data_IF_349772259725
#
_entry.id   IF_349772259725
#
_cell.length_a   1.000
_cell.length_b   1.000
_cell.length_c   1.000
_cell.angle_alpha   90.00
_cell.angle_beta   90.00
_cell.angle_gamma   90.00
#
_symmetry.space_group_name_H-M   'P 1'
#
loop_
_entity.id
_entity.type
_entity.pdbx_description
1 polymer ?
#
# COMPACT_ATOMS: atom_id res chain seq x y z
N UNK A 1 22.47 -57.23 40.37
CA UNK A 1 21.82 -56.31 39.41
C UNK A 1 21.30 -54.76 39.95
N UNK A 2 21.54 -54.18 40.89
CA UNK A 2 21.51 -53.03 41.18
C UNK A 2 22.21 -52.08 41.27
N UNK A 3 23.68 -52.74 40.91
CA UNK A 3 24.65 -51.33 40.86
C UNK A 3 25.00 -50.79 39.25
N UNK A 4 24.25 -51.84 38.33
CA UNK A 4 24.33 -51.70 37.03
C UNK A 4 23.24 -50.80 36.26
N UNK A 5 22.34 -50.56 37.08
CA UNK A 5 21.14 -49.58 36.76
C UNK A 5 21.49 -48.04 37.14
N UNK A 6 22.17 -47.98 38.62
CA UNK A 6 22.97 -46.75 38.95
C UNK A 6 23.86 -46.42 38.02
N UNK A 7 24.84 -46.89 37.16
CA UNK A 7 25.84 -46.21 36.53
C UNK A 7 25.45 -45.55 35.08
N UNK A 8 24.29 -46.57 34.89
CA UNK A 8 23.53 -45.96 33.71
C UNK A 8 22.71 -45.02 33.94
N UNK A 9 22.37 -44.14 34.70
CA UNK A 9 21.26 -43.45 34.86
C UNK A 9 22.42 -42.36 35.18
N UNK A 10 23.22 -42.09 35.48
CA UNK A 10 24.28 -41.25 35.85
C UNK A 10 24.82 -40.74 34.96
N UNK A 11 24.87 -41.57 33.57
CA UNK A 11 25.80 -41.37 32.63
C UNK A 11 24.40 -40.14 31.48
N UNK A 12 23.12 -40.84 30.99
CA UNK A 12 22.02 -40.18 30.90
C UNK A 12 21.41 -38.86 31.30
N UNK A 13 21.46 -39.02 32.77
CA UNK A 13 21.56 -37.52 33.22
C UNK A 13 22.87 -36.33 32.77
N UNK A 14 23.79 -37.06 32.71
CA UNK A 14 25.11 -36.24 32.15
C UNK A 14 24.96 -35.84 31.06
N UNK A 15 24.05 -36.94 30.09
CA UNK A 15 24.45 -36.32 28.77
C UNK A 15 23.05 -35.05 27.99
N UNK A 16 22.08 -35.84 28.81
CA UNK A 16 20.91 -34.66 28.72
C UNK A 16 21.19 -33.00 29.47
N UNK A 17 22.43 -33.11 30.73
CA UNK A 17 22.61 -31.71 30.90
C UNK A 17 23.67 -31.27 29.82
N UNK A 18 24.44 -31.53 29.04
CA UNK A 18 25.66 -31.48 28.12
C UNK A 18 24.22 -30.85 27.31
N UNK A 19 23.56 -31.60 26.31
CA UNK A 19 22.18 -31.24 25.47
C UNK A 19 21.64 -29.83 25.47
N UNK A 20 21.41 -29.92 26.75
CA UNK A 20 20.43 -28.82 27.41
C UNK A 20 21.58 -27.54 27.16
N UNK A 21 22.69 -27.62 28.26
CA UNK A 21 23.57 -26.49 27.88
C UNK A 21 24.13 -25.67 26.40
N UNK A 22 23.94 -27.08 25.34
CA UNK A 22 24.80 -26.53 23.89
C UNK A 22 23.30 -26.21 23.70
N UNK A 23 21.71 -26.37 23.73
CA UNK A 23 20.65 -25.61 23.23
C UNK A 23 21.04 -24.42 23.69
N UNK A 24 21.19 -24.24 25.17
CA UNK A 24 20.51 -22.51 25.89
C UNK A 24 21.74 -22.03 25.27
N UNK A 25 23.23 -22.20 25.43
CA UNK A 25 24.41 -21.69 24.53
C UNK A 25 24.46 -21.37 23.43
N UNK A 26 23.42 -21.87 22.12
CA UNK A 26 23.18 -21.55 21.02
C UNK A 26 22.03 -20.52 21.12
N UNK A 27 20.76 -20.75 21.77
CA UNK A 27 20.11 -19.04 21.97
C UNK A 27 21.03 -17.83 22.39
N UNK A 28 22.21 -18.61 23.03
CA UNK A 28 22.51 -16.75 24.13
C UNK A 28 23.81 -16.60 22.79
N UNK A 29 24.62 -17.14 21.68
CA UNK A 29 25.20 -17.04 20.63
C UNK A 29 24.76 -15.86 19.43
N UNK A 30 23.17 -16.43 19.01
CA UNK A 30 21.89 -15.42 17.82
C UNK A 30 21.68 -14.09 18.92
N UNK A 31 21.39 -14.16 20.30
CA UNK A 31 21.00 -12.34 20.58
C UNK A 31 22.06 -11.70 21.06
N UNK A 32 23.71 -12.08 20.88
CA UNK A 32 24.09 -11.42 20.58
C UNK A 32 25.15 -10.82 19.20
N UNK A 33 24.85 -11.42 18.18
CA UNK A 33 25.26 -11.00 16.67
C UNK A 33 24.42 -10.17 16.31
N UNK A 34 23.08 -9.74 16.33
CA UNK A 34 22.72 -8.46 16.03
C UNK A 34 22.76 -7.32 16.38
N UNK A 35 23.51 -7.45 17.97
CA UNK A 35 23.51 -5.57 18.20
C UNK A 35 24.39 -5.16 17.81
N UNK A 36 25.03 -5.55 16.47
CA UNK A 36 26.81 -4.68 16.35
C UNK A 36 26.29 -4.32 14.75
N UNK A 37 25.06 -4.80 14.16
CA UNK A 37 24.76 -4.95 12.81
C UNK A 37 23.87 -3.55 12.35
N UNK A 38 23.22 -2.82 13.45
CA UNK A 38 22.58 -1.48 12.78
C UNK A 38 22.95 -0.80 13.38
N UNK A 39 24.25 0.08 14.15
CA UNK A 39 24.99 1.39 14.26
C UNK A 39 26.05 2.02 13.16
N UNK A 40 26.68 0.78 12.91
CA UNK A 40 27.33 1.52 11.90
C UNK A 40 27.11 1.98 10.59
N UNK A 41 26.27 1.16 9.81
CA UNK A 41 25.83 1.50 8.41
C UNK A 41 24.65 3.02 8.55
N UNK A 42 23.99 3.56 9.44
CA UNK A 42 23.34 4.06 10.21
C UNK A 42 24.10 5.56 10.12
N UNK A 43 25.02 5.17 10.52
CA UNK A 43 26.21 6.54 10.69
C UNK A 43 26.80 7.04 9.32
N UNK A 44 26.78 6.05 8.54
CA UNK A 44 27.80 5.63 6.96
C UNK A 44 26.71 6.65 6.13
N UNK A 45 25.65 6.20 6.54
CA UNK A 45 24.17 7.07 6.06
C UNK A 45 24.27 8.48 6.43
N UNK A 46 24.72 8.87 7.23
CA UNK A 46 24.07 10.14 8.48
C UNK A 46 22.39 10.36 8.58
N UNK A 47 22.36 9.05 9.24
CA UNK A 47 20.74 9.01 9.34
C UNK A 47 20.42 8.63 10.79
N UNK A 48 19.06 9.14 11.59
CA UNK A 48 19.21 8.29 13.07
C UNK A 48 18.61 7.07 12.76
N UNK A 49 18.26 5.94 13.63
CA UNK A 49 17.44 4.63 13.48
C UNK A 49 15.89 5.22 13.47
N UNK A 50 15.61 6.03 14.04
CA UNK A 50 14.18 6.59 13.50
C UNK A 50 13.95 7.34 12.93
N UNK A 51 14.92 8.32 11.96
CA UNK A 51 14.56 8.31 10.27
C UNK A 51 15.10 7.43 9.39
N UNK A 52 15.27 6.09 9.39
CA UNK A 52 15.54 5.08 8.97
C UNK A 52 14.08 4.22 8.84
N UNK A 53 13.41 4.11 9.74
CA UNK A 53 12.59 3.22 10.21
C UNK A 53 11.22 3.83 9.37
N UNK A 54 11.35 5.54 9.52
CA UNK A 54 10.58 6.29 8.67
C UNK A 54 10.47 6.31 7.15
N UNK A 55 11.72 6.11 6.87
CA UNK A 55 12.13 6.21 5.27
C UNK A 55 11.81 4.45 4.66
N UNK A 56 11.63 3.25 5.26
CA UNK A 56 11.34 2.55 4.92
C UNK A 56 10.05 2.49 4.77
N UNK A 57 9.28 2.80 5.35
CA UNK A 57 7.41 2.98 5.62
C UNK A 57 7.76 3.56 4.30
N UNK A 58 7.99 4.84 4.17
CA UNK A 58 7.40 5.77 2.75
C UNK A 58 8.15 5.11 1.93
N UNK A 59 9.26 4.51 1.96
CA UNK A 59 9.30 4.03 0.68
C UNK A 59 8.99 2.92 -0.03
N UNK A 60 8.78 1.80 1.19
CA UNK A 60 7.92 0.74 0.53
C UNK A 60 6.49 1.09 0.09
N UNK A 61 5.45 1.60 1.21
CA UNK A 61 4.35 1.85 1.63
C UNK A 61 3.61 2.87 0.01
N UNK A 62 4.62 3.98 0.40
CA UNK A 62 4.61 5.34 -1.07
C UNK A 62 5.23 5.13 -2.13
N UNK A 63 6.13 3.30 -2.78
CA UNK A 63 6.21 3.38 -3.66
C UNK A 63 7.36 4.36 -4.59
N UNK A 64 7.80 5.03 -3.74
CA UNK A 64 8.89 6.28 -4.06
C UNK A 64 10.45 6.19 -3.23
N UNK A 65 11.32 6.18 -3.56
CA UNK A 65 12.53 5.87 -2.53
C UNK A 65 12.38 7.65 -2.32
N UNK A 66 12.72 7.25 -0.28
CA UNK A 66 12.44 8.66 0.47
C UNK A 66 14.14 8.75 1.07
N UNK A 67 14.70 9.57 -0.11
CA UNK A 67 15.99 9.59 0.59
C UNK A 67 16.42 11.08 0.56
N UNK A 68 15.60 11.90 1.38
CA UNK A 68 15.63 13.12 1.61
C UNK A 68 16.13 13.19 3.10
N UNK A 69 17.30 13.95 3.48
CA UNK A 69 18.17 13.91 4.22
C UNK A 69 18.75 12.64 4.86
N UNK A 70 19.27 11.96 4.01
CA UNK A 70 20.51 11.19 3.68
C UNK A 70 21.69 11.90 3.25
N UNK A 71 22.77 12.17 4.04
CA UNK A 71 23.66 13.29 4.03
C UNK A 71 24.80 12.53 3.02
N UNK A 72 25.46 11.17 3.37
CA UNK A 72 26.97 10.74 3.16
C UNK A 72 26.49 9.64 2.16
N UNK A 73 25.20 9.19 1.53
CA UNK A 73 25.16 8.44 0.92
C UNK A 73 26.47 8.56 -0.58
N UNK A 74 26.54 9.61 -0.89
CA UNK A 74 27.68 9.86 -1.70
C UNK A 74 29.15 9.72 -1.86
N UNK A 75 29.21 9.66 -0.27
CA UNK A 75 30.45 9.87 0.51
C UNK A 75 31.05 7.99 0.62
N UNK A 76 30.01 6.86 0.54
CA UNK A 76 30.46 5.83 0.68
C UNK A 76 31.32 5.76 -0.63
N UNK A 77 33.03 4.98 -0.06
CA UNK A 77 33.26 4.52 -0.92
C UNK A 77 33.03 3.01 -1.81
N UNK A 78 33.87 3.01 -3.19
CA UNK A 78 33.24 2.23 -3.91
C UNK A 78 33.35 0.86 -3.86
N UNK A 79 34.38 0.41 -2.84
CA UNK A 79 34.25 -0.50 -2.20
C UNK A 79 33.78 -1.34 -1.36
N UNK A 80 33.06 -0.22 -0.33
CA UNK A 80 32.48 -0.21 0.56
C UNK A 80 30.72 -0.59 0.25
N UNK A 81 30.27 -0.09 -0.89
CA UNK A 81 29.13 0.05 -1.06
C UNK A 81 28.25 -1.32 -0.81
N UNK A 82 29.20 -2.28 -1.55
CA UNK A 82 28.28 -3.43 -1.32
C UNK A 82 27.93 -3.73 0.08
N UNK A 83 28.56 -3.72 1.05
CA UNK A 83 28.46 -3.97 2.35
C UNK A 83 27.59 -3.22 2.91
N UNK A 84 27.73 -1.79 2.99
CA UNK A 84 26.57 -1.08 3.05
C UNK A 84 25.25 -1.08 2.81
N UNK A 85 25.04 -1.59 1.47
CA UNK A 85 24.00 -2.11 0.63
C UNK A 85 23.53 -3.30 1.27
N UNK A 86 24.16 -4.07 1.64
CA UNK A 86 23.65 -5.39 2.51
C UNK A 86 23.18 -5.60 3.74
N UNK A 87 23.95 -4.71 4.64
CA UNK A 87 23.31 -3.97 5.75
C UNK A 87 22.08 -3.39 6.15
N UNK A 88 21.86 -2.14 4.76
CA UNK A 88 20.74 -1.63 5.37
C UNK A 88 19.70 -2.66 4.50
N UNK A 89 19.85 -3.31 3.74
CA UNK A 89 18.59 -4.62 3.23
C UNK A 89 18.32 -5.46 4.66
N UNK A 90 19.43 -5.88 5.38
CA UNK A 90 18.95 -6.74 6.32
C UNK A 90 18.53 -5.94 7.48
N UNK A 91 18.48 -4.49 7.42
CA UNK A 91 18.01 -3.91 8.35
C UNK A 91 16.30 -3.50 7.90
N UNK A 92 16.23 -3.57 6.98
CA UNK A 92 14.99 -2.85 5.99
C UNK A 92 13.95 -4.62 6.06
N UNK A 93 14.82 -5.92 5.82
CA UNK A 93 13.63 -6.89 5.98
C UNK A 93 13.86 -6.94 7.17
N UNK A 94 14.88 -6.65 8.44
CA UNK A 94 13.91 -7.24 9.90
C UNK A 94 12.87 -5.86 10.44
N UNK A 95 12.86 -4.43 9.87
CA UNK A 95 12.35 -3.57 10.11
C UNK A 95 10.79 -4.13 9.62
N UNK A 96 10.40 -4.48 8.55
CA UNK A 96 9.00 -4.63 7.80
C UNK A 96 8.43 -5.65 8.43
N UNK A 97 9.32 -6.91 8.98
CA UNK A 97 8.24 -8.00 10.37
C UNK A 97 8.38 -7.26 11.05
N UNK A 98 8.53 -5.73 11.42
CA UNK A 98 8.43 -5.47 12.75
C UNK A 98 6.77 -5.23 12.90
N UNK A 99 6.14 -5.18 13.86
CA UNK A 99 4.87 -4.53 14.75
C UNK A 99 4.77 -2.81 14.28
N UNK A 100 5.62 -1.74 14.23
CA UNK A 100 5.20 -1.06 13.73
C UNK A 100 5.16 -1.05 12.01
N UNK A 101 6.14 -1.32 11.16
CA UNK A 101 5.83 -1.78 9.75
C UNK A 101 4.06 -2.31 9.61
N UNK A 102 4.18 -3.62 10.13
CA UNK A 102 2.86 -3.89 9.85
C UNK A 102 1.43 -3.49 10.02
N UNK A 103 1.76 -2.55 11.14
CA UNK A 103 0.35 -1.54 11.93
C UNK A 103 0.41 -0.38 10.53
N UNK A 104 1.69 0.18 9.81
CA UNK A 104 1.63 1.12 8.84
C UNK A 104 1.02 0.72 7.27
N UNK A 105 1.43 -0.66 7.52
CA UNK A 105 0.34 -1.78 6.31
C UNK A 105 -0.68 -1.32 6.04
N UNK A 106 -1.32 -1.94 7.21
CA UNK A 106 -2.70 -2.22 7.32
C UNK A 106 -3.60 -0.71 7.38
N UNK A 107 -3.03 0.45 8.34
CA UNK A 107 -3.53 1.22 7.78
C UNK A 107 -3.21 1.90 6.44
N UNK A 108 -2.68 1.35 5.71
CA UNK A 108 -2.41 1.98 4.20
C UNK A 108 -3.80 0.92 2.94
N UNK A 109 -3.82 -0.02 3.80
CA UNK A 109 -4.31 -1.22 3.00
C UNK A 109 -6.01 -0.72 3.24
N UNK A 110 -6.46 -0.16 4.45
CA UNK A 110 -7.91 -0.18 4.85
C UNK A 110 -8.52 1.28 4.09
N UNK A 111 -7.58 2.32 4.29
CA UNK A 111 -7.16 3.75 3.60
C UNK A 111 -7.94 3.49 2.12
N UNK A 112 -7.00 2.69 1.65
CA UNK A 112 -7.39 2.40 0.28
C UNK A 112 -8.09 1.52 -0.52
N UNK A 113 -9.03 0.79 0.46
CA UNK A 113 -10.16 -0.05 0.63
C UNK A 113 -11.27 0.87 -0.40
N UNK A 114 -11.64 0.50 -1.47
CA UNK A 114 -12.42 0.99 -2.22
C UNK A 114 -14.02 1.01 -1.08
N UNK A 115 -14.82 1.65 -1.61
CA UNK A 115 -16.56 1.91 -1.26
C UNK A 115 -16.99 1.16 -2.07
N UNK A 116 -17.95 -0.03 -1.70
CA UNK A 116 -18.35 -0.52 -2.94
C UNK A 116 -19.73 0.43 -2.97
N UNK A 117 -20.25 0.32 -4.27
CA UNK A 117 -21.64 1.13 -4.74
C UNK A 117 -22.79 0.47 -4.13
N UNK A 118 -23.92 0.68 -3.74
CA UNK A 118 -25.21 0.35 -2.62
C UNK A 118 -26.27 1.15 -4.25
N UNK A 119 -27.11 0.11 -4.28
CA UNK A 119 -28.34 0.71 -5.49
C UNK A 119 -29.63 0.46 -4.39
N UNK A 120 -30.29 1.87 -3.99
CA UNK A 120 -31.12 2.01 -3.37
C UNK A 120 -32.38 0.90 -3.93
N UNK A 121 -33.19 0.83 -2.78
CA UNK A 121 -34.25 -0.12 -3.41
C UNK A 121 -35.28 0.58 -3.86
N UNK A 122 -36.47 0.10 -4.65
CA UNK A 122 -37.17 0.67 -5.54
C UNK A 122 -38.49 1.41 -4.83
N UNK A 123 -38.26 0.96 -3.35
CA UNK A 123 -39.17 1.64 -2.27
C UNK A 123 -38.72 2.38 -1.45
N UNK A 124 -37.45 2.51 -1.36
CA UNK A 124 -36.54 3.74 -1.19
C UNK A 124 -36.56 5.02 -1.86
N UNK A 125 -35.95 4.27 -3.44
CA UNK A 125 -36.31 5.26 -4.81
C UNK A 125 -37.52 6.09 -4.63
N UNK A 126 -38.72 5.41 -4.47
CA UNK A 126 -40.15 5.89 -4.62
C UNK A 126 -40.53 6.80 -3.23
N UNK A 127 -40.08 6.70 -2.01
CA UNK A 127 -40.14 7.11 -1.03
C UNK A 127 -39.58 9.02 -1.35
N UNK A 128 -38.33 8.29 -1.70
CA UNK A 128 -37.45 9.47 -1.77
C UNK A 128 -38.11 10.73 -2.90
N UNK A 129 -38.53 10.12 -4.01
CA UNK A 129 -39.48 10.85 -5.08
C UNK A 129 -40.25 11.51 -4.04
N UNK A 130 -40.98 10.74 -3.33
CA UNK A 130 -42.45 11.28 -3.14
C UNK A 130 -41.88 12.72 -1.56
N UNK A 131 -41.04 12.20 -1.13
CA UNK A 131 -40.83 13.39 -0.13
C UNK A 131 -39.94 14.71 -0.62
N UNK A 132 -38.63 14.15 -1.86
CA UNK A 132 -38.82 15.21 -2.69
C UNK A 132 -39.66 16.61 -3.20
N UNK A 133 -40.66 15.76 -3.93
CA UNK A 133 -42.06 16.58 -4.74
C UNK A 133 -42.33 17.30 -3.71
N UNK A 134 -42.69 16.68 -2.12
CA UNK A 134 -44.06 17.45 -1.05
C UNK A 134 -43.02 18.47 -0.65
N UNK A 135 -41.57 18.69 -0.75
CA UNK A 135 -40.38 19.51 -0.05
C UNK A 135 -40.79 20.70 -1.45
N UNK A 136 -40.57 20.03 -2.73
CA UNK A 136 -41.16 21.33 -3.75
C UNK A 136 -41.81 21.86 -3.88
N UNK A 137 -43.01 21.44 -3.33
CA UNK A 137 -44.56 22.02 -3.50
C UNK A 137 -44.44 23.21 -2.23
N UNK A 138 -43.87 22.90 -1.14
CA UNK A 138 -43.90 23.79 0.45
C UNK A 138 -42.79 24.87 -0.05
N UNK A 139 -42.04 24.39 -0.56
CA UNK A 139 -41.18 25.96 -0.62
C UNK A 139 -41.46 26.30 -2.11
N UNK A 140 -42.38 26.29 -2.74
CA UNK A 140 -42.95 26.88 -4.39
C UNK A 140 -44.14 27.57 -3.52
N UNK A 141 -45.17 27.00 -2.45
CA UNK A 141 -46.33 27.59 -2.07
C UNK A 141 -45.29 29.20 -1.45
N UNK A 142 -44.43 28.57 -0.57
CA UNK A 142 -44.25 29.67 0.42
C UNK A 142 -43.26 31.00 -0.78
N UNK A 143 -42.55 30.60 -1.06
CA UNK A 143 -42.32 31.80 -2.75
C UNK A 143 -43.52 31.84 -3.31
N UNK A 144 -44.79 31.42 -3.39
CA UNK A 144 -45.85 32.46 -4.06
C UNK A 144 -46.41 33.35 -3.07
N UNK A 145 -46.48 32.93 -1.61
CA UNK A 145 -47.01 33.59 -0.42
C UNK A 145 -46.11 35.06 -0.61
N UNK A 146 -45.07 35.11 -0.65
CA UNK A 146 -44.43 36.02 -0.37
C UNK A 146 -44.03 37.06 -2.10
N UNK A 147 -44.24 36.49 -3.20
CA UNK A 147 -44.32 37.23 -3.91
C UNK A 147 -44.70 38.07 -4.50
N UNK A 148 -44.60 39.25 -5.10
CA UNK A 148 -45.25 40.74 -5.27
C UNK A 148 -46.00 40.29 -6.59
N UNK A 149 -47.34 41.40 -6.89
CA UNK A 149 -48.06 41.00 -7.93
C UNK A 149 -48.19 40.54 -9.06
N UNK A 150 -46.67 41.07 -9.50
CA UNK A 150 -46.07 40.96 -10.71
C UNK A 150 -45.88 39.54 -11.07
N UNK A 151 -45.03 39.09 -9.86
CA UNK A 151 -44.76 37.54 -10.50
C UNK A 151 -45.82 36.48 -9.32
N UNK A 152 -46.41 36.94 -8.85
CA UNK A 152 -47.23 35.95 -7.59
C UNK A 152 -48.55 35.20 -9.39
N UNK A 153 -48.98 35.36 -10.16
CA UNK A 153 -49.15 34.48 -11.09
C UNK A 153 -48.33 33.33 -11.30
N UNK A 154 -47.17 33.63 -11.69
CA UNK A 154 -46.21 32.49 -12.19
C UNK A 154 -45.64 32.00 -11.39
N UNK A 155 -45.67 32.02 -9.79
CA UNK A 155 -45.24 31.11 -8.40
C UNK A 155 -46.62 29.97 -8.64
N UNK A 156 -47.95 30.91 -8.40
CA UNK A 156 -49.35 29.99 -8.29
C UNK A 156 -49.38 28.95 -9.46
N UNK A 157 -48.80 29.35 -10.60
CA UNK A 157 -48.77 28.73 -12.03
C UNK A 157 -47.85 27.35 -11.68
N UNK A 158 -46.47 27.28 -11.51
CA UNK A 158 -45.42 26.39 -10.97
C UNK A 158 -46.21 25.58 -9.40
N UNK A 159 -46.64 26.12 -8.68
CA UNK A 159 -47.76 25.85 -7.66
C UNK A 159 -48.14 24.46 -8.14
N UNK A 160 -49.23 24.85 -9.16
CA UNK A 160 -50.18 23.83 -9.66
C UNK A 160 -49.35 22.63 -10.52
N UNK A 161 -48.35 23.39 -11.27
CA UNK A 161 -47.24 22.07 -11.84
C UNK A 161 -46.84 21.43 -10.75
N UNK A 162 -46.12 21.62 -9.80
CA UNK A 162 -45.33 21.03 -8.47
C UNK A 162 -46.81 20.25 -8.07
N UNK A 163 -47.41 20.39 -7.72
CA UNK A 163 -49.12 19.35 -7.06
C UNK A 163 -49.42 18.40 -7.63
N UNK A 164 -49.22 18.52 -9.24
CA UNK A 164 -49.62 17.22 -10.80
C UNK A 164 -48.30 16.72 -10.42
N UNK A 165 -46.87 17.22 -10.22
CA UNK A 165 -45.86 16.17 -10.18
C UNK A 165 -45.39 15.66 -8.84
N UNK A 166 -46.39 16.01 -7.79
CA UNK A 166 -46.43 15.17 -6.87
C UNK A 166 -47.58 13.86 -6.88
N UNK A 167 -48.57 14.29 -7.27
CA UNK A 167 -49.86 13.35 -7.51
C UNK A 167 -48.90 12.31 -8.47
N UNK A 168 -48.40 12.76 -9.63
CA UNK A 168 -47.62 11.56 -10.74
C UNK A 168 -46.70 10.71 -9.57
N UNK A 169 -46.01 11.62 -8.49
CA UNK A 169 -44.93 10.65 -7.97
C UNK A 169 -45.74 9.88 -6.62
N UNK A 170 -46.78 10.07 -6.00
CA UNK A 170 -47.64 9.47 -5.38
C UNK A 170 -48.63 8.03 -6.23
N UNK A 171 -48.36 8.23 -7.18
CA UNK A 171 -49.22 7.32 -7.91
C UNK A 171 -48.88 5.87 -7.54
N UNK A 172 -48.96 4.51 -7.53
CA UNK A 172 -48.88 3.56 -6.63
C UNK A 172 -48.35 2.46 -8.53
N UNK A 173 -48.72 3.10 -9.82
CA UNK A 173 -47.93 3.08 -10.75
C UNK A 173 -47.34 3.72 -11.33
N UNK A 174 -46.24 5.18 -10.90
CA UNK A 174 -45.59 5.54 -11.42
C UNK A 174 -44.74 4.91 -12.44
N UNK A 175 -45.09 5.11 -13.78
CA UNK A 175 -44.12 4.52 -14.35
C UNK A 175 -42.46 4.53 -14.82
N UNK A 176 -41.85 5.38 -14.14
CA UNK A 176 -40.39 5.65 -13.93
C UNK A 176 -40.13 4.61 -12.60
N UNK A 177 -40.96 4.61 -11.69
CA UNK A 177 -40.45 3.70 -10.86
C UNK A 177 -40.80 2.24 -10.88
N UNK A 178 -42.00 2.05 -11.84
CA UNK A 178 -42.39 0.85 -12.48
C UNK A 178 -41.08 0.18 -13.19
N UNK A 179 -40.40 0.97 -14.18
CA UNK A 179 -39.16 1.10 -14.57
C UNK A 179 -38.17 0.70 -14.15
N UNK A 180 -38.26 1.89 -13.11
CA UNK A 180 -37.21 1.13 -12.24
C UNK A 180 -36.86 -0.72 -11.52
N UNK A 181 -38.00 -0.57 -10.51
CA UNK A 181 -38.46 -1.81 -10.10
C UNK A 181 -38.18 -3.33 -11.42
N UNK A 182 -38.80 -3.02 -12.38
CA UNK A 182 -38.32 -4.05 -13.15
C UNK A 182 -36.72 -4.36 -13.94
N UNK A 183 -35.96 -3.24 -13.74
CA UNK A 183 -34.39 -3.08 -14.38
C UNK A 183 -33.81 -3.37 -13.33
N UNK A 184 -34.13 -3.40 -11.41
CA UNK A 184 -33.93 -3.35 -10.44
C UNK A 184 -32.45 -4.92 -10.01
N UNK A 185 -33.47 -6.20 -10.63
CA UNK A 185 -32.68 -7.50 -10.38
C UNK A 185 -31.17 -7.56 -11.20
N UNK A 186 -31.53 -7.13 -12.38
CA UNK A 186 -29.89 -6.57 -13.39
C UNK A 186 -29.23 -5.60 -13.08
N UNK A 187 -29.95 -4.43 -12.33
CA UNK A 187 -28.74 -4.02 -12.19
C UNK A 187 -27.93 -3.73 -11.11
N UNK A 188 -28.93 -4.79 -9.93
CA UNK A 188 -28.19 -5.07 -8.71
C UNK A 188 -26.94 -6.00 -8.82
N UNK A 189 -27.53 -7.26 -10.12
CA UNK A 189 -26.16 -7.87 -10.97
C UNK A 189 -25.43 -7.56 -10.78
N UNK A 190 -25.46 -6.54 -11.82
CA UNK A 190 -24.16 -5.90 -12.57
C UNK A 190 -23.28 -4.92 -11.63
N UNK A 191 -24.22 -4.02 -10.63
CA UNK A 191 -23.59 -3.28 -9.41
C UNK A 191 -22.40 -4.52 -8.15
N UNK A 192 -22.97 -5.70 -8.19
CA UNK A 192 -22.64 -6.62 -7.94
C UNK A 192 -20.99 -7.08 -7.64
N UNK A 193 -21.20 -7.45 -9.63
CA UNK A 193 -19.90 -7.74 -10.35
C UNK A 193 -19.43 -6.47 -10.51
N UNK A 194 -19.19 -5.33 -10.26
CA UNK A 194 -18.22 -4.38 -10.42
C UNK A 194 -17.80 -4.26 -8.85
N UNK A 195 -18.75 -3.91 -8.12
CA UNK A 195 -17.97 -4.54 -6.55
C UNK A 195 -17.11 -5.37 -6.49
N UNK A 196 -17.61 -6.40 -6.66
CA UNK A 196 -16.42 -8.04 -6.92
C UNK A 196 -15.58 -7.20 -7.30
N UNK A 197 -15.10 -7.00 -8.55
CA UNK A 197 -14.07 -7.07 -9.48
C UNK A 197 -12.88 -5.54 -8.69
N UNK A 198 -13.47 -4.48 -7.72
CA UNK A 198 -13.25 -3.54 -7.12
C UNK A 198 -12.53 -3.96 -6.09
N UNK A 199 -13.24 -4.81 -5.14
CA UNK A 199 -12.82 -5.31 -4.10
C UNK A 199 -11.28 -6.50 -4.58
N UNK A 200 -11.40 -7.39 -6.11
CA UNK A 200 -10.28 -8.03 -5.89
C UNK A 200 -9.25 -7.39 -6.64
N UNK A 201 -9.84 -6.39 -7.57
CA UNK A 201 -8.16 -5.13 -7.97
C UNK A 201 -7.53 -4.59 -6.96
N UNK A 202 -8.22 -4.68 -5.66
CA UNK A 202 -7.82 -3.68 -4.18
C UNK A 202 -7.08 -4.86 -3.50
N UNK A 203 -7.64 -6.15 -3.36
CA UNK A 203 -6.84 -7.06 -2.83
C UNK A 203 -5.59 -7.55 -3.56
N UNK A 204 -5.84 -7.93 -4.92
CA UNK A 204 -4.30 -8.09 -5.60
C UNK A 204 -3.03 -7.04 -5.39
N UNK A 205 -3.99 -6.00 -5.80
CA UNK A 205 -2.74 -4.63 -5.07
C UNK A 205 -2.48 -4.34 -3.60
N UNK A 206 -3.38 -4.72 -2.57
CA UNK A 206 -2.68 -4.74 -1.43
C UNK A 206 -3.33 -5.97 -0.75
N UNK A 207 -2.68 -7.30 -0.69
CA UNK A 207 -2.84 -8.44 -0.29
C UNK A 207 -2.73 -8.61 1.23
N UNK A 208 -3.73 -9.43 1.49
CA UNK A 208 -3.58 -9.46 2.95
C UNK A 208 -2.51 -10.08 3.98
N UNK A 209 -1.86 -10.45 3.30
CA UNK A 209 0.03 -10.57 4.02
C UNK A 209 0.71 -9.73 3.78
N UNK A 210 1.28 -8.32 4.21
CA UNK A 210 1.91 -7.42 4.00
C UNK A 210 3.73 -7.88 3.30
N UNK A 211 4.49 -8.66 3.85
CA UNK A 211 5.06 -9.27 3.20
C UNK A 211 5.14 -9.62 1.54
N UNK A 212 3.57 -10.29 0.59
CA UNK A 212 3.05 -9.82 -0.72
C UNK A 212 3.42 -8.68 -1.51
N UNK A 213 3.12 -7.99 -0.47
CA UNK A 213 2.95 -6.56 -0.74
C UNK A 213 4.50 -5.98 -0.62
N UNK A 214 5.18 -6.31 -0.15
CA UNK A 214 6.70 -5.96 0.15
C UNK A 214 7.53 -6.94 -1.67
N UNK A 215 6.94 -7.74 -1.53
CA UNK A 215 6.79 -9.01 -2.75
C UNK A 215 7.15 -7.90 -4.20
N UNK A 216 5.88 -7.66 -4.35
CA UNK A 216 5.46 -6.61 -5.64
C UNK A 216 6.83 -5.45 -5.85
N UNK A 217 7.16 -5.13 -4.50
CA UNK A 217 8.09 -3.55 -4.69
C UNK A 217 9.29 -4.17 -4.83
N UNK A 218 9.57 -5.39 -4.21
CA UNK A 218 10.89 -6.06 -4.73
C UNK A 218 10.83 -6.28 -5.99
N UNK A 219 9.99 -7.07 -6.46
CA UNK A 219 9.68 -7.36 -8.05
C UNK A 219 10.16 -6.07 -9.20
N UNK A 220 9.33 -5.47 -8.73
CA UNK A 220 9.15 -3.64 -9.25
C UNK A 220 11.00 -3.50 -9.43
N UNK A 221 11.69 -3.41 -8.47
CA UNK A 221 13.07 -3.43 -8.49
C UNK A 221 14.06 -4.17 -9.74
N UNK A 222 13.24 -5.47 -9.21
CA UNK A 222 14.22 -5.94 -10.29
C UNK A 222 13.92 -6.33 -11.48
N UNK A 223 12.88 -5.66 -11.83
CA UNK A 223 12.23 -5.16 -13.23
C UNK A 223 12.79 -4.19 -13.60
N UNK A 224 13.27 -2.97 -13.19
CA UNK A 224 13.49 -1.36 -13.10
C UNK A 224 15.03 -1.95 -13.21
N UNK A 225 15.43 -2.78 -13.10
CA UNK A 225 17.40 -2.67 -13.00
C UNK A 225 18.10 -3.98 -13.57
N UNK A 226 16.96 -4.36 -14.43
CA UNK A 226 17.44 -5.93 -15.14
C UNK A 226 18.52 -5.61 -16.77
N UNK A 227 18.58 -4.37 -16.52
CA UNK A 227 19.12 -3.88 -18.25
C UNK A 227 20.05 -2.83 -17.72
N UNK A 228 20.54 -2.70 -16.84
CA UNK A 228 21.52 -1.39 -16.60
C UNK A 228 23.09 -1.85 -16.58
N UNK A 229 23.56 -0.90 -18.11
CA UNK A 229 24.90 -0.69 -19.08
C UNK A 229 25.62 0.11 -17.81
N UNK A 230 26.27 -0.52 -17.22
CA UNK A 230 26.90 0.51 -16.02
C UNK A 230 28.18 0.90 -16.19
N UNK A 231 28.67 0.44 -17.70
CA UNK A 231 29.59 1.36 -18.58
C UNK A 231 28.81 2.35 -19.50
N UNK A 232 27.74 2.48 -19.24
CA UNK A 232 27.27 3.56 -20.38
C UNK A 232 27.84 4.70 -20.04
N UNK A 233 28.04 5.60 -21.00
CA UNK A 233 29.17 6.79 -21.36
C UNK A 233 28.39 8.07 -20.93
N UNK A 234 28.59 9.39 -20.04
CA UNK A 234 28.00 10.26 -19.39
C UNK A 234 28.55 11.31 -20.09
N UNK A 235 28.24 12.31 -20.73
CA UNK A 235 28.58 13.81 -21.21
C UNK A 235 28.07 14.92 -19.97
N UNK A 236 29.34 15.87 -19.62
CA UNK A 236 28.69 16.76 -18.72
C UNK A 236 28.47 17.82 -19.86
N UNK A 237 27.49 18.86 -19.41
CA UNK A 237 26.72 20.15 -19.72
C UNK A 237 25.94 20.82 -18.48
N UNK A 238 26.48 21.85 -18.44
CA UNK A 238 25.82 22.66 -17.52
C UNK A 238 26.13 22.62 -16.63
N UNK A 239 26.99 21.55 -15.79
CA UNK A 239 27.28 20.79 -14.30
C UNK A 239 26.57 19.97 -14.14
N UNK A 240 25.78 19.44 -15.28
CA UNK A 240 24.84 17.63 -15.14
C UNK A 240 25.29 17.26 -16.38
N UNK A 241 25.56 15.35 -15.43
CA UNK A 241 25.63 14.52 -16.59
C UNK A 241 24.60 13.82 -17.17
N UNK A 242 24.70 13.81 -18.06
CA UNK A 242 23.49 12.88 -19.28
C UNK A 242 24.24 11.80 -19.62
N UNK A 243 23.41 10.79 -20.54
CA UNK A 243 24.57 9.60 -20.83
C UNK A 243 24.05 10.05 -22.44
N UNK A 244 25.20 10.00 -22.79
CA UNK A 244 25.32 9.91 -24.29
C UNK A 244 24.29 9.21 -25.44
N UNK A 245 23.64 7.80 -24.67
CA UNK A 245 22.83 7.22 -25.37
C UNK A 245 21.63 7.91 -25.34
N UNK A 246 20.94 7.71 -26.64
CA UNK A 246 19.57 8.93 -25.96
C UNK A 246 18.67 7.68 -25.29
N UNK A 247 18.65 6.84 -26.06
CA UNK A 247 17.68 5.29 -25.32
C UNK A 247 18.09 5.12 -23.76
N UNK A 248 19.06 5.46 -23.02
CA UNK A 248 19.63 5.57 -21.64
C UNK A 248 19.23 6.85 -21.33
N UNK A 249 19.09 7.82 -21.64
CA UNK A 249 18.20 8.84 -21.29
C UNK A 249 17.27 8.89 -21.68
N UNK A 250 16.38 8.22 -22.15
CA UNK A 250 14.81 7.93 -22.10
C UNK A 250 14.94 7.06 -20.77
N UNK A 251 15.22 6.51 -20.35
CA UNK A 251 14.99 5.53 -19.31
C UNK A 251 14.21 6.40 -17.32
N UNK A 252 13.33 5.79 -17.16
CA UNK A 252 13.01 6.12 -16.10
C UNK A 252 13.98 6.65 -14.75
N UNK A 253 13.79 7.34 -14.01
CA UNK A 253 14.23 7.96 -13.11
C UNK A 253 15.14 6.63 -12.14
N UNK A 254 14.41 5.41 -12.06
CA UNK A 254 14.94 4.43 -10.93
C UNK A 254 16.13 3.64 -11.63
N UNK A 255 15.75 3.50 -12.75
CA UNK A 255 16.79 2.93 -13.84
C UNK A 255 18.58 3.79 -13.59
N UNK A 256 17.89 5.28 -13.93
CA UNK A 256 19.13 6.33 -13.95
C UNK A 256 19.47 6.38 -12.82
N UNK A 257 18.76 6.18 -11.10
CA UNK A 257 19.35 6.32 -9.94
C UNK A 257 20.08 5.04 -9.58
N UNK A 258 19.59 3.95 -10.06
CA UNK A 258 20.25 2.53 -9.44
C UNK A 258 21.48 2.69 -10.80
N UNK A 259 21.92 2.90 -12.36
CA UNK A 259 22.70 2.99 -12.71
C UNK A 259 23.96 4.41 -11.28
N UNK A 260 23.44 5.28 -11.02
CA UNK A 260 24.52 6.18 -10.48
C UNK A 260 24.50 5.32 -8.63
N UNK A 261 23.64 4.48 -8.38
CA UNK A 261 24.25 3.61 -7.41
C UNK A 261 25.39 3.12 -7.48
N UNK A 262 25.87 2.53 -9.06
CA UNK A 262 27.01 1.74 -9.57
C UNK A 262 26.72 0.50 -9.22
N UNK A 263 27.81 -0.45 -10.07
CA UNK A 263 27.57 -2.27 -10.18
C UNK A 263 27.55 -2.80 -9.07
N UNK A 264 28.31 -2.43 -8.21
CA UNK A 264 28.07 -3.22 -6.86
C UNK A 264 27.15 -2.73 -5.77
N UNK A 265 26.78 -2.07 -5.92
CA UNK A 265 25.56 -1.93 -5.05
C UNK A 265 24.20 -2.50 -5.76
N UNK A 266 23.99 -2.67 -6.48
CA UNK A 266 22.90 -3.10 -7.50
C UNK A 266 22.99 -4.29 -8.04
N UNK A 267 24.22 -4.67 -7.96
CA UNK A 267 23.81 -6.71 -7.85
C UNK A 267 23.70 -7.02 -7.30
N UNK A 268 24.48 -6.51 -6.07
CA UNK A 268 23.99 -6.91 -4.39
C UNK A 268 23.09 -7.11 -3.95
N UNK A 269 22.04 -5.75 -4.10
CA UNK A 269 20.99 -5.50 -3.77
C UNK A 269 19.90 -6.84 -4.78
N UNK A 270 20.50 -6.79 -5.92
CA UNK A 270 19.39 -7.68 -6.68
C UNK A 270 19.61 -9.24 -6.45
N UNK A 271 20.61 -9.65 -6.00
CA UNK A 271 20.90 -10.99 -5.35
C UNK A 271 20.35 -10.81 -4.34
N UNK A 272 20.30 -10.17 -3.03
CA UNK A 272 19.47 -10.23 -1.77
C UNK A 272 18.13 -10.58 -2.11
N UNK A 273 17.22 -9.45 -2.93
CA UNK A 273 15.81 -9.41 -3.19
C UNK A 273 15.76 -10.68 -4.00
N UNK A 274 16.39 -10.88 -4.80
CA UNK A 274 16.08 -12.54 -5.21
C UNK A 274 15.73 -13.66 -3.89
N UNK A 275 16.78 -13.54 -3.30
CA UNK A 275 17.03 -14.51 -2.46
C UNK A 275 15.61 -14.59 -1.60
N UNK A 276 15.15 -12.68 -0.96
CA UNK A 276 14.33 -12.55 -0.13
C UNK A 276 12.83 -12.83 -0.57
N UNK A 277 12.73 -12.72 -1.96
CA UNK A 277 11.66 -12.82 -2.81
C UNK A 277 11.60 -14.64 -2.50
N UNK A 278 12.49 -15.81 -2.49
CA UNK A 278 11.86 -16.85 -2.39
C UNK A 278 11.19 -17.38 -1.20
N UNK A 279 12.22 -16.59 0.11
CA UNK A 279 11.55 -16.76 1.26
C UNK A 279 10.19 -16.64 1.61
N UNK A 280 9.33 -15.52 0.60
CA UNK A 280 7.89 -14.98 1.12
C UNK A 280 7.11 -15.88 0.33
N UNK A 281 6.50 -16.84 0.93
CA UNK A 281 5.50 -17.84 0.81
C UNK A 281 4.30 -17.07 0.43
#
# INVERSE_FOLDING_TARGET
>A
MKKQRQKTGMFIGKLLAIIFILLTGSFILFSFTIKTLTGDFLKQLGISKTDADEKIINSILGGSLDQYGIRNAKNIAVGNRAAVTKDLLLYTKTYVGSPAFIKAYNELRQREKPEVRVMQTPEAMHKELIERSKKAVADMEASAQKADATMKPMFEKMVVDAKKQLKEAEDPNNKMIANYRKNYPQGLKDMEKVNQKLLEDWESKYPGNHLLFVKMRMQQFLDETKDIDFNAQLIEKNGKKYFVNKAYESKGNRWKMAFRAGKDAVETARTFVQQWINEIN
#
